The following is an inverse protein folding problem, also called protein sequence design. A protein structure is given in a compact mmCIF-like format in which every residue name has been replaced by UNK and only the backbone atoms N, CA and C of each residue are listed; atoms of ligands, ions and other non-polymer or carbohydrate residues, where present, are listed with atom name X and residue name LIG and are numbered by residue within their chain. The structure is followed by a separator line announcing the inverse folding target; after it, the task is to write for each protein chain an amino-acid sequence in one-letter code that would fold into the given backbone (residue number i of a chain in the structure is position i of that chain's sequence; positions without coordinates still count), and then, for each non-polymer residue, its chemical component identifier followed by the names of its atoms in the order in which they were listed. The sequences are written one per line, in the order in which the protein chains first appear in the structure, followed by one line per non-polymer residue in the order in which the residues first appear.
data_IF_909954450803
#
_entry.id   IF_909954450803
#
_cell.length_a   1.000
_cell.length_b   1.000
_cell.length_c   1.000
_cell.angle_alpha   90.00
_cell.angle_beta   90.00
_cell.angle_gamma   90.00
#
_symmetry.space_group_name_H-M   'P 1'
#
loop_
_entity.id
_entity.type
_entity.pdbx_description
1 polymer ?
#
# COMPACT_ATOMS: atom_id res chain seq x y z
N UNK A 1 -9.85 2.89 1.95
CA UNK A 1 -9.17 2.23 1.12
C UNK A 1 -7.62 2.27 1.43
N UNK A 2 -7.21 1.18 0.83
CA UNK A 2 -5.81 0.49 0.57
C UNK A 2 -5.14 1.93 0.35
N UNK A 3 -3.42 2.36 1.08
CA UNK A 3 -3.18 3.28 0.65
C UNK A 3 -1.66 2.69 0.05
N UNK A 4 -0.88 1.65 0.61
CA UNK A 4 -0.30 0.92 0.06
C UNK A 4 0.00 -0.43 0.53
N UNK A 5 0.92 -1.17 -0.07
CA UNK A 5 1.07 -2.58 -0.07
C UNK A 5 2.24 -2.83 -0.08
N UNK A 6 2.63 -4.41 0.23
CA UNK A 6 4.21 -5.14 -0.27
C UNK A 6 4.23 -6.11 -1.20
N UNK A 7 4.35 -6.46 -1.99
CA UNK A 7 3.98 -7.52 -3.03
C UNK A 7 4.90 -8.69 -2.05
N UNK A 8 3.79 -9.87 -2.06
CA UNK A 8 4.14 -11.16 -1.03
C UNK A 8 4.56 -12.35 -1.84
N UNK A 9 5.07 -13.07 -1.75
CA UNK A 9 5.12 -14.59 -2.50
C UNK A 9 4.98 -15.94 -1.90
N UNK A 10 4.28 -16.83 -2.04
CA UNK A 10 3.58 -17.67 -1.56
C UNK A 10 3.09 -19.09 -2.96
N UNK A 11 2.63 -20.11 -2.18
CA UNK A 11 2.14 -21.18 -3.00
C UNK A 11 0.87 -20.76 -4.07
N UNK A 12 0.43 -19.94 -3.90
CA UNK A 12 -1.09 -19.82 -4.76
C UNK A 12 -0.37 -17.97 -6.12
N UNK A 13 0.52 -17.06 -5.13
CA UNK A 13 1.45 -15.90 -6.08
C UNK A 13 2.93 -16.03 -6.18
N UNK A 14 3.18 -16.81 -6.72
CA UNK A 14 4.52 -17.21 -7.11
C UNK A 14 5.28 -16.49 -7.86
N UNK A 15 6.65 -16.91 -7.78
CA UNK A 15 7.68 -16.18 -8.79
C UNK A 15 7.03 -15.62 -9.86
N UNK A 16 5.98 -16.02 -10.79
CA UNK A 16 5.56 -15.89 -12.22
C UNK A 16 4.41 -14.65 -11.88
N UNK A 17 3.96 -14.35 -10.81
CA UNK A 17 3.04 -13.20 -10.33
C UNK A 17 3.77 -11.87 -9.89
N UNK A 18 5.24 -12.13 -9.30
CA UNK A 18 5.79 -11.18 -8.80
C UNK A 18 6.61 -10.77 -10.20
N UNK A 19 6.86 -11.21 -11.38
CA UNK A 19 7.25 -11.14 -12.65
C UNK A 19 6.29 -9.92 -13.27
N UNK A 20 4.71 -10.54 -13.46
CA UNK A 20 4.16 -9.98 -13.97
C UNK A 20 4.09 -8.85 -13.42
N UNK A 21 3.94 -8.36 -11.86
CA UNK A 21 3.73 -7.07 -11.11
C UNK A 21 4.79 -6.01 -11.49
N UNK A 22 6.09 -6.65 -11.67
CA UNK A 22 6.86 -5.81 -12.01
C UNK A 22 7.39 -5.38 -13.60
N UNK A 23 6.63 -5.92 -14.76
CA UNK A 23 5.76 -5.34 -15.94
C UNK A 23 5.57 -4.18 -16.13
N UNK A 24 3.98 -4.39 -15.34
CA UNK A 24 3.25 -3.66 -15.41
C UNK A 24 3.37 -2.60 -14.54
N UNK A 25 4.41 -2.24 -13.81
CA UNK A 25 4.81 -1.20 -12.88
C UNK A 25 6.29 -0.75 -13.12
N UNK A 26 7.09 -0.66 -14.03
CA UNK A 26 8.15 -0.04 -14.30
C UNK A 26 8.69 0.68 -13.59
N UNK A 27 9.95 0.96 -13.41
CA UNK A 27 10.37 2.39 -12.81
C UNK A 27 10.16 3.43 -14.36
N UNK A 28 10.36 4.55 -13.96
CA UNK A 28 10.32 6.16 -14.81
C UNK A 28 11.26 5.37 -15.64
N UNK A 29 12.78 5.19 -15.88
CA UNK A 29 13.45 4.37 -16.76
C UNK A 29 13.39 3.34 -17.24
N UNK A 30 12.17 2.79 -17.41
CA UNK A 30 11.66 1.25 -18.19
C UNK A 30 12.39 0.02 -17.25
N UNK A 31 13.23 0.49 -16.33
CA UNK A 31 13.87 -0.41 -15.25
C UNK A 31 12.91 -1.15 -14.28
N UNK A 32 13.17 -2.46 -13.84
CA UNK A 32 12.27 -2.51 -13.09
C UNK A 32 12.14 -1.99 -11.67
N UNK A 33 11.30 -1.88 -10.74
CA UNK A 33 11.00 -1.43 -9.09
C UNK A 33 12.06 -2.16 -8.44
N UNK A 34 12.81 -1.82 -7.30
CA UNK A 34 13.05 -2.86 -6.16
C UNK A 34 11.43 -2.94 -5.79
N UNK A 35 11.45 -4.36 -5.39
CA UNK A 35 10.44 -4.72 -4.84
C UNK A 35 9.61 -3.78 -3.85
N UNK A 36 10.31 -3.67 -2.84
CA UNK A 36 9.88 -2.49 -1.70
C UNK A 36 9.42 -1.34 -2.09
N UNK A 37 9.20 -0.54 -3.41
CA UNK A 37 8.67 0.32 -3.92
C UNK A 37 7.36 -0.28 -5.07
N UNK A 38 7.35 -1.40 -5.02
CA UNK A 38 6.17 -1.88 -6.53
C UNK A 38 5.05 -1.49 -5.68
N UNK A 39 4.76 -1.73 -4.89
CA UNK A 39 3.11 -1.55 -4.40
C UNK A 39 3.31 -0.04 -3.01
N UNK A 40 4.48 0.51 -3.12
CA UNK A 40 4.24 1.81 -2.05
C UNK A 40 3.19 2.64 -1.72
N UNK A 41 2.42 2.70 -3.15
CA UNK A 41 1.61 3.14 -3.00
C UNK A 41 0.43 3.28 -3.74
N UNK A 42 -1.05 3.92 -3.14
CA UNK A 42 -2.20 3.42 -4.00
C UNK A 42 -1.98 3.15 -5.45
N UNK A 43 -1.73 4.22 -6.18
CA UNK A 43 -1.35 3.90 -7.87
C UNK A 43 -0.62 3.34 -7.82
N UNK A 44 0.59 2.84 -6.84
CA UNK A 44 1.49 1.57 -7.25
C UNK A 44 1.27 0.76 -7.37
N UNK A 45 0.56 0.39 -6.74
CA UNK A 45 -0.38 -1.49 -6.12
C UNK A 45 -1.19 -1.16 -7.80
N UNK A 46 -2.32 -0.33 -7.80
CA UNK A 46 -2.86 -0.51 -8.56
C UNK A 46 -2.37 -1.19 -10.13
N UNK A 47 -1.50 -0.15 -10.40
CA UNK A 47 -0.21 -0.26 -11.93
C UNK A 47 -0.43 -1.63 -11.45
N UNK A 48 0.69 -2.22 -10.51
CA UNK A 48 1.32 -3.41 -9.84
C UNK A 48 0.27 -5.21 -10.71
N UNK A 49 -1.08 -4.13 -9.76
CA UNK A 49 -1.78 -5.47 -9.88
C UNK A 49 -2.76 -5.23 -11.46
N UNK A 50 -2.64 -4.02 -12.16
CA UNK A 50 -3.18 -4.55 -13.77
C UNK A 50 -4.37 -3.38 -13.16
N UNK A 51 -4.75 -2.85 -12.27
CA UNK A 51 -6.02 -2.40 -12.14
C UNK A 51 -6.21 -1.07 -12.50
N UNK A 52 -7.36 -1.59 -13.45
CA UNK A 52 -7.83 -0.27 -14.74
C UNK A 52 -9.28 0.13 -14.28
N UNK A 53 -9.42 1.28 -13.50
CA UNK A 53 -10.82 2.28 -13.45
C UNK A 53 -12.03 1.83 -13.84
N UNK A 54 -11.82 1.31 -15.61
CA UNK A 54 -12.47 1.10 -16.48
C UNK A 54 -13.25 0.03 -16.10
N UNK A 55 -11.98 -1.17 -15.93
CA UNK A 55 -12.48 -2.51 -15.67
C UNK A 55 -13.32 -2.89 -14.00
N UNK A 56 -12.84 -1.89 -13.20
CA UNK A 56 -12.99 -2.12 -12.13
C UNK A 56 -13.57 -1.51 -11.18
N UNK A 57 -14.06 -0.07 -11.76
CA UNK A 57 -14.80 0.84 -11.24
C UNK A 57 -16.21 -0.08 -10.38
N UNK A 58 -17.00 0.78 -9.20
CA UNK A 58 -17.97 -0.02 -8.72
C UNK A 58 -18.32 -1.84 -9.13
N UNK A 59 -17.23 -2.51 -9.03
CA UNK A 59 -16.79 -4.19 -8.95
C UNK A 59 -17.10 -4.39 -8.03
N UNK A 60 -17.62 -5.37 -6.99
CA UNK A 60 -17.36 -6.44 -5.93
C UNK A 60 -16.13 -7.09 -6.62
N UNK A 61 -15.09 -7.36 -5.26
CA UNK A 61 -14.43 -8.60 -5.29
C UNK A 61 -15.47 -9.71 -5.13
N UNK A 62 -14.54 -10.55 -6.38
CA UNK A 62 -14.45 -11.85 -6.76
C UNK A 62 -13.08 -12.77 -6.31
N UNK A 63 -13.62 -13.69 -6.16
CA UNK A 63 -12.68 -14.95 -5.64
C UNK A 63 -11.91 -15.43 -6.66
N UNK A 64 -11.97 -15.40 -7.63
CA UNK A 64 -11.30 -16.02 -8.56
C UNK A 64 -10.41 -14.94 -9.82
N UNK A 65 -11.30 -13.91 -9.48
CA UNK A 65 -10.35 -12.75 -10.02
C UNK A 65 -9.61 -11.71 -9.49
N UNK A 66 -9.87 -11.08 -7.72
CA UNK A 66 -9.27 -10.00 -6.76
C UNK A 66 -9.96 -10.21 -5.52
N UNK A 67 -8.98 -10.60 -5.16
CA UNK A 67 -10.34 -10.83 -3.56
C UNK A 67 -9.33 -10.69 -2.30
N UNK A 68 -9.40 -10.29 -1.39
CA UNK A 68 -8.95 -10.00 0.17
C UNK A 68 -9.09 -11.21 0.93
N UNK A 69 -8.22 -11.83 1.54
CA UNK A 69 -8.11 -13.25 2.32
C UNK A 69 -7.35 -12.67 3.65
N UNK A 70 -8.13 -13.82 4.80
CA UNK A 70 -7.24 -12.89 6.11
C UNK A 70 -6.00 -13.71 5.90
N UNK A 71 -4.97 -13.65 6.41
CA UNK A 71 -4.04 -14.52 6.08
C UNK A 71 -3.49 -15.17 8.09
N UNK A 72 -4.30 -14.54 8.38
CA UNK A 72 -4.17 -14.78 10.15
C UNK A 72 -3.10 -13.97 10.37
N UNK A 73 -2.43 -12.95 10.11
CA UNK A 73 -1.54 -12.34 10.58
C UNK A 73 -2.19 -10.81 10.94
N UNK A 74 -1.49 -10.38 12.53
CA UNK A 74 -2.05 -9.11 13.42
C UNK A 74 -0.83 -8.48 13.28
N UNK A 75 -0.66 -7.33 12.86
CA UNK A 75 0.54 -6.26 13.15
C UNK A 75 0.70 -6.31 14.75
N UNK A 76 2.15 -6.53 14.77
CA UNK A 76 2.44 -6.10 16.54
C UNK A 76 2.30 -5.07 16.52
N UNK A 77 2.35 -3.94 15.97
CA UNK A 77 2.25 -2.37 16.02
C UNK A 77 1.68 -1.89 15.28
N UNK A 78 0.26 -1.04 15.20
CA UNK A 78 -0.40 0.08 14.36
C UNK A 78 0.37 1.16 14.67
N UNK A 79 0.69 2.10 13.33
CA UNK A 79 0.91 3.65 13.37
C UNK A 79 -0.02 4.56 13.14
N UNK A 80 -0.72 4.88 13.67
CA UNK A 80 -1.67 6.03 13.54
C UNK A 80 -1.56 7.36 13.06
N UNK A 81 -1.98 7.75 11.83
CA UNK A 81 -1.01 9.16 11.61
C UNK A 81 -2.45 9.78 10.80
N UNK A 82 -2.49 10.88 10.01
CA UNK A 82 -2.84 11.68 9.30
C UNK A 82 -2.56 10.74 8.07
N UNK A 83 -3.75 10.71 6.92
CA UNK A 83 -3.64 11.26 5.46
C UNK A 83 -3.45 11.28 4.21
N UNK A 84 -2.32 10.71 3.78
CA UNK A 84 -2.02 11.34 2.52
C UNK A 84 -2.90 11.98 1.18
N UNK A 85 -2.47 13.48 1.14
CA UNK A 85 -2.97 13.71 -0.25
C UNK A 85 -4.44 14.72 0.00
N UNK A 86 -5.18 14.73 1.24
CA UNK A 86 -5.98 15.74 1.91
C UNK A 86 -5.85 16.81 1.38
N UNK A 87 -6.75 17.54 0.66
CA UNK A 87 -6.57 19.07 0.76
C UNK A 87 -6.77 19.83 2.11
N UNK A 88 -6.53 21.42 2.14
CA UNK A 88 -6.32 22.02 3.26
C UNK A 88 -7.95 22.31 3.45
N UNK A 89 -8.51 22.66 4.53
CA UNK A 89 -9.60 22.92 5.13
C UNK A 89 -10.75 21.88 5.14
N UNK A 90 -10.70 20.49 4.75
CA UNK A 90 -11.20 19.63 4.49
C UNK A 90 -11.23 18.91 5.93
N UNK A 91 -10.16 17.50 6.28
CA UNK A 91 -10.49 16.51 7.18
C UNK A 91 -8.60 16.12 7.18
N UNK A 92 -7.84 16.73 7.04
CA UNK A 92 -6.44 16.64 6.84
C UNK A 92 -5.68 16.40 8.03
N UNK A 93 -6.39 16.92 9.30
CA UNK A 93 -5.96 17.15 10.88
C UNK A 93 -6.32 15.01 11.07
N UNK A 94 -7.44 14.31 10.42
CA UNK A 94 -7.86 12.97 11.07
C UNK A 94 -6.79 11.89 11.25
N UNK A 95 -6.31 11.74 11.79
CA UNK A 95 -5.89 10.41 11.92
C UNK A 95 -6.31 9.07 11.37
N UNK A 96 -6.70 9.48 10.18
CA UNK A 96 -7.16 7.93 9.61
C UNK A 96 -6.30 7.17 8.56
N UNK A 97 -5.59 7.25 8.73
CA UNK A 97 -4.02 6.10 8.30
C UNK A 97 -3.70 5.25 9.23
N UNK A 98 -3.92 4.37 8.96
CA UNK A 98 -3.18 3.10 10.14
C UNK A 98 -2.19 2.45 9.24
N UNK A 99 -1.38 2.11 9.79
CA UNK A 99 0.04 1.51 8.66
C UNK A 99 0.82 0.51 9.70
N UNK A 100 1.08 -1.19 9.78
CA UNK A 100 1.60 -1.81 10.28
C UNK A 100 3.03 -0.99 9.92
N UNK A 101 3.56 -0.95 12.07
CA UNK A 101 4.81 -1.10 11.92
C UNK A 101 6.25 -1.12 11.39
N UNK A 102 5.86 -2.80 11.09
CA UNK A 102 7.07 -3.53 10.60
C UNK A 102 7.11 -3.20 8.82
N UNK A 103 5.49 -2.63 8.27
CA UNK A 103 5.90 -2.50 6.60
C UNK A 103 5.64 -0.74 6.46
N UNK A 104 6.37 -0.29 7.76
CA UNK A 104 6.49 1.26 7.36
C UNK A 104 7.33 2.02 6.67
N UNK A 105 8.77 1.26 6.84
CA UNK A 105 9.43 1.79 5.57
C UNK A 105 9.06 1.91 4.25
N UNK A 106 8.64 0.76 3.96
CA UNK A 106 7.72 0.44 2.56
C UNK A 106 6.77 1.27 1.92
N UNK A 107 6.12 2.02 2.51
CA UNK A 107 5.00 2.63 2.37
C UNK A 107 5.22 4.09 1.60
N UNK A 108 4.62 4.81 1.05
CA UNK A 108 5.11 5.98 0.53
C UNK A 108 4.95 7.18 1.89
N UNK A 109 5.70 8.24 1.72
CA UNK A 109 5.53 9.07 3.10
C UNK A 109 5.40 8.33 4.14
N UNK A 110 6.73 7.62 4.63
CA UNK A 110 6.86 6.53 5.96
C UNK A 110 6.70 7.46 7.52
N UNK A 111 5.58 7.05 8.22
CA UNK A 111 4.96 7.68 9.28
C UNK A 111 6.42 8.11 10.41
N UNK A 112 7.21 7.43 10.63
CA UNK A 112 8.42 7.19 11.15
C UNK A 112 9.34 8.05 10.83
N UNK A 113 9.13 8.89 9.58
CA UNK A 113 10.24 9.79 8.89
C UNK A 113 11.09 10.43 9.72
N UNK A 114 12.25 11.00 9.36
CA UNK A 114 12.62 11.92 10.37
C UNK A 114 12.15 13.06 10.83
N UNK A 115 11.91 13.71 11.70
CA UNK A 115 11.09 15.05 11.89
C UNK A 115 9.93 15.13 13.08
N UNK A 116 9.31 13.27 12.35
CA UNK A 116 7.98 13.27 12.93
C UNK A 116 7.95 12.81 14.53
N UNK A 117 6.74 13.46 15.52
CA UNK A 117 7.48 13.26 16.27
C UNK A 117 5.81 12.32 17.28
N UNK A 118 6.19 11.51 18.21
CA UNK A 118 4.54 10.94 18.80
C UNK A 118 4.37 11.26 19.36
N UNK A 119 2.91 11.23 19.47
CA UNK A 119 1.74 12.19 20.40
C UNK A 119 1.13 12.96 19.59
N UNK A 120 2.16 13.58 18.27
CA UNK A 120 1.95 14.87 17.43
C UNK A 120 1.25 14.01 16.35
N UNK A 121 2.48 13.54 15.35
CA UNK A 121 2.15 13.78 14.10
C UNK A 121 2.01 11.83 13.76
N UNK A 122 2.03 11.28 14.91
CA UNK A 122 1.33 9.77 14.86
C UNK A 122 1.35 9.79 16.13
N UNK A 123 0.81 8.17 16.83
CA UNK A 123 0.58 7.01 17.62
C UNK A 123 0.58 5.97 17.09
N UNK A 124 1.54 5.02 18.42
CA UNK A 124 1.35 3.73 18.17
C UNK A 124 0.19 3.31 19.42
N UNK A 125 -0.34 2.60 18.36
CA UNK A 125 -1.38 1.40 19.15
C UNK A 125 -1.71 0.48 18.44
#
# INVERSE_FOLDING_TARGET
MIKSAYPWVDELSGPASLAQMLLNNPGANGQPRPSQKLCAGQTLLCKALGLKVPMWDAKRFDQELLFVEDVGQTPTQIIQTTRLGIPSGRDEHLMYRFVDAGYAPYCTRNPLRRGQVEGRDYFLI
#
